data_IF_378501861513
#
_entry.id   IF_378501861513
#
_cell.length_a   1.000
_cell.length_b   1.000
_cell.length_c   1.000
_cell.angle_alpha   90.00
_cell.angle_beta   90.00
_cell.angle_gamma   90.00
#
_symmetry.space_group_name_H-M   'P 1'
#
loop_
_entity.id
_entity.type
_entity.pdbx_description
1 polymer ?
#
# COMPACT_ATOMS: atom_id res chain seq x y z
N UNK A 1 15.92 3.86 -11.49
CA UNK A 1 15.27 5.01 -10.14
C UNK A 1 15.37 6.32 -10.98
N UNK A 2 14.10 6.90 -10.54
CA UNK A 2 13.44 7.62 -11.54
C UNK A 2 13.97 9.46 -11.14
N UNK A 3 14.82 9.49 -10.65
CA UNK A 3 15.36 10.57 -10.11
C UNK A 3 15.49 11.98 -11.26
N UNK A 4 16.44 11.35 -12.02
CA UNK A 4 16.74 12.05 -13.17
C UNK A 4 15.47 12.76 -14.34
N UNK A 5 14.57 12.10 -14.43
CA UNK A 5 13.46 11.95 -15.64
C UNK A 5 12.04 12.76 -14.35
N UNK A 6 11.91 12.79 -13.67
CA UNK A 6 11.01 13.52 -12.59
C UNK A 6 11.61 15.28 -13.02
N UNK A 7 12.59 15.94 -12.96
CA UNK A 7 13.02 17.31 -13.58
C UNK A 7 12.54 17.41 -15.36
N UNK A 8 11.69 16.42 -15.50
CA UNK A 8 11.23 16.33 -17.30
C UNK A 8 9.95 16.48 -17.53
N UNK A 9 9.14 16.60 -16.63
CA UNK A 9 7.64 16.41 -16.36
C UNK A 9 7.17 15.05 -16.89
N UNK A 10 8.07 13.89 -16.87
CA UNK A 10 7.22 12.68 -17.17
C UNK A 10 6.97 12.24 -15.34
N UNK A 11 5.76 11.30 -16.00
CA UNK A 11 5.44 10.53 -14.29
C UNK A 11 6.29 9.72 -14.30
N UNK A 12 6.42 9.81 -12.53
CA UNK A 12 7.22 8.20 -12.32
C UNK A 12 6.85 6.87 -12.73
N UNK A 13 5.59 6.78 -12.85
CA UNK A 13 4.67 5.32 -13.70
C UNK A 13 5.48 5.48 -15.03
N UNK A 14 4.87 6.86 -16.02
CA UNK A 14 5.73 6.49 -17.26
C UNK A 14 7.35 6.00 -16.98
N UNK A 15 8.12 6.36 -16.66
CA UNK A 15 9.77 6.05 -16.73
C UNK A 15 9.38 4.29 -16.13
N UNK A 16 8.96 4.16 -15.06
CA UNK A 16 8.85 2.73 -14.57
C UNK A 16 8.53 1.73 -15.75
N UNK A 17 7.52 1.98 -16.13
CA UNK A 17 6.70 1.44 -17.38
C UNK A 17 7.81 1.63 -19.09
N UNK A 18 8.08 2.54 -18.83
CA UNK A 18 9.14 2.62 -19.99
C UNK A 18 10.25 1.61 -19.80
N UNK A 19 11.13 2.34 -18.51
CA UNK A 19 12.10 1.22 -18.42
C UNK A 19 11.69 -0.13 -18.45
N UNK A 20 10.28 -0.45 -17.87
CA UNK A 20 9.94 -2.19 -18.15
C UNK A 20 9.62 -2.46 -19.51
N UNK A 21 9.44 -1.60 -20.50
CA UNK A 21 9.27 -2.19 -22.05
C UNK A 21 10.16 -2.49 -22.50
N UNK A 22 11.92 -1.77 -21.92
CA UNK A 22 12.91 -1.95 -22.55
C UNK A 22 13.65 -2.87 -22.16
N UNK A 23 13.45 -3.34 -20.88
CA UNK A 23 13.83 -4.91 -20.33
C UNK A 23 13.46 -5.80 -21.20
N UNK A 24 11.42 -6.14 -21.49
CA UNK A 24 10.64 -6.65 -21.58
C UNK A 24 10.91 -6.81 -23.39
N UNK A 25 11.81 -6.24 -24.16
CA UNK A 25 12.27 -5.82 -25.48
C UNK A 25 13.12 -6.39 -26.13
N UNK A 26 14.28 -6.69 -24.68
CA UNK A 26 15.55 -6.21 -25.18
C UNK A 26 16.46 -8.06 -24.30
N UNK A 27 15.68 -8.44 -23.15
CA UNK A 27 15.78 -8.95 -22.91
C UNK A 27 16.13 -10.45 -23.63
N UNK A 28 16.85 -11.75 -23.37
CA UNK A 28 16.82 -12.88 -23.90
C UNK A 28 16.94 -13.89 -22.42
N UNK A 29 16.99 -15.38 -22.64
CA UNK A 29 17.00 -16.44 -21.88
C UNK A 29 18.72 -16.46 -21.00
N UNK A 30 19.19 -15.39 -21.63
CA UNK A 30 20.80 -15.28 -20.88
C UNK A 30 20.90 -14.08 -20.11
N UNK A 31 19.44 -13.45 -20.10
CA UNK A 31 19.77 -12.16 -19.12
C UNK A 31 19.20 -12.51 -17.54
N UNK A 32 20.18 -11.80 -17.05
CA UNK A 32 19.60 -11.66 -15.54
C UNK A 32 19.13 -9.99 -15.12
N UNK A 33 17.78 -10.67 -15.06
CA UNK A 33 16.48 -9.32 -14.69
C UNK A 33 16.56 -8.92 -13.53
N UNK A 34 16.44 -7.43 -12.65
CA UNK A 34 15.57 -7.81 -11.03
C UNK A 34 15.08 -6.71 -11.53
N UNK A 35 14.27 -6.86 -11.09
CA UNK A 35 12.72 -5.67 -10.65
C UNK A 35 12.45 -5.24 -9.15
N UNK A 36 12.49 -4.15 -9.24
CA UNK A 36 11.99 -3.88 -7.96
C UNK A 36 10.39 -3.27 -7.67
N UNK A 37 9.64 -4.00 -7.29
CA UNK A 37 8.41 -2.99 -6.93
C UNK A 37 7.70 -2.38 -8.21
N UNK A 38 7.54 -2.88 -8.87
CA UNK A 38 6.81 -2.43 -10.67
C UNK A 38 5.19 -2.72 -10.04
N UNK A 39 4.87 -1.33 -10.72
CA UNK A 39 3.96 -1.31 -10.42
C UNK A 39 2.80 -0.18 -9.46
N UNK A 40 4.03 0.05 -8.19
CA UNK A 40 3.46 0.87 -7.42
C UNK A 40 2.92 2.51 -8.10
N UNK A 41 3.18 3.21 -8.75
CA UNK A 41 2.87 4.16 -9.29
C UNK A 41 1.23 4.28 -9.70
N UNK A 42 0.61 3.52 -9.78
CA UNK A 42 -0.56 3.27 -10.58
C UNK A 42 -1.87 2.80 -9.19
N UNK A 43 -3.31 2.56 -10.01
CA UNK A 43 -4.09 1.46 -8.79
C UNK A 43 -3.89 0.33 -8.62
N UNK A 44 -3.71 -0.15 -7.41
CA UNK A 44 -3.82 -1.31 -6.89
C UNK A 44 -3.57 -2.38 -7.40
N UNK A 45 -4.84 -2.54 -8.47
CA UNK A 45 -5.55 -3.97 -8.99
C UNK A 45 -4.69 -3.33 -10.15
N UNK A 46 -4.69 -2.31 -11.31
CA UNK A 46 -3.62 -2.29 -12.18
C UNK A 46 -2.58 -2.40 -12.08
N UNK A 47 -1.61 -2.12 -11.42
CA UNK A 47 -0.14 -2.79 -10.90
C UNK A 47 0.02 -3.85 -10.32
N UNK A 48 -1.19 -4.42 -9.48
CA UNK A 48 -0.88 -5.80 -9.69
C UNK A 48 -1.29 -6.93 -10.77
N UNK A 49 -2.09 -6.43 -11.66
CA UNK A 49 -2.29 -6.88 -13.19
C UNK A 49 -1.04 -6.91 -13.90
N UNK A 50 -0.25 -5.96 -14.41
CA UNK A 50 0.85 -5.50 -14.85
C UNK A 50 1.56 -6.15 -14.08
N UNK A 51 2.22 -6.40 -12.99
CA UNK A 51 3.16 -7.06 -12.09
C UNK A 51 2.76 -8.25 -12.54
N UNK A 52 2.05 -9.16 -12.56
CA UNK A 52 1.40 -10.18 -13.24
C UNK A 52 2.00 -10.79 -14.52
N UNK A 53 1.11 -10.56 -15.47
CA UNK A 53 1.21 -10.36 -16.98
C UNK A 53 2.75 -10.12 -17.08
N UNK A 54 3.82 -8.97 -16.29
CA UNK A 54 5.10 -9.08 -16.79
C UNK A 54 5.89 -10.62 -16.44
N UNK A 55 5.46 -11.14 -14.67
CA UNK A 55 6.16 -11.98 -14.36
C UNK A 55 6.20 -13.15 -15.58
N UNK A 56 4.88 -13.32 -15.98
CA UNK A 56 4.36 -14.45 -17.01
C UNK A 56 5.19 -14.52 -18.13
N UNK A 57 5.12 -13.14 -18.68
CA UNK A 57 5.54 -13.07 -19.80
C UNK A 57 7.20 -13.48 -19.36
N UNK A 58 8.19 -12.89 -18.71
CA UNK A 58 9.72 -12.92 -18.56
C UNK A 58 10.04 -14.53 -18.45
N UNK A 59 8.48 -15.12 -17.53
CA UNK A 59 8.86 -16.63 -17.43
C UNK A 59 8.88 -17.73 -18.66
N UNK A 60 7.66 -17.57 -19.30
CA UNK A 60 7.48 -18.59 -20.19
C UNK A 60 7.96 -18.08 -21.70
N UNK A 61 8.15 -16.63 -22.37
CA UNK A 61 8.42 -16.06 -23.67
C UNK A 61 9.92 -15.90 -23.41
N UNK A 62 10.29 -14.97 -22.11
CA UNK A 62 11.74 -14.56 -22.14
C UNK A 62 12.77 -15.98 -21.93
N UNK A 63 12.46 -16.60 -20.96
CA UNK A 63 12.64 -17.83 -20.22
C UNK A 63 14.09 -17.55 -19.45
N UNK A 64 14.44 -15.57 -18.96
CA UNK A 64 15.27 -15.12 -18.23
C UNK A 64 15.54 -15.65 -16.51
N UNK A 65 16.64 -15.80 -16.30
CA UNK A 65 16.61 -15.66 -14.80
C UNK A 65 16.35 -14.33 -14.13
N UNK A 66 15.27 -14.34 -13.50
CA UNK A 66 14.70 -13.09 -12.85
C UNK A 66 14.67 -13.32 -11.36
N UNK A 67 14.49 -12.32 -11.01
CA UNK A 67 14.13 -11.32 -9.23
C UNK A 67 13.70 -10.39 -9.20
N UNK A 68 12.76 -10.70 -8.99
CA UNK A 68 11.23 -9.89 -8.23
C UNK A 68 11.12 -9.46 -6.86
N UNK A 69 11.47 -8.34 -6.33
CA UNK A 69 11.14 -7.92 -5.24
C UNK A 69 9.60 -7.04 -4.66
N UNK A 70 8.73 -7.64 -4.64
CA UNK A 70 7.40 -6.90 -4.59
C UNK A 70 6.51 -6.81 -3.57
N UNK A 71 5.91 -6.13 -2.97
CA UNK A 71 4.55 -5.95 -1.59
C UNK A 71 3.46 -6.47 -2.32
N UNK A 72 2.90 -6.86 -3.92
CA UNK A 72 1.90 -7.77 -3.85
C UNK A 72 2.12 -8.99 -3.69
N UNK A 73 1.35 -9.87 -2.34
CA UNK A 73 1.18 -11.40 -2.14
C UNK A 73 0.52 -11.97 -2.83
N UNK A 74 -0.52 -11.29 -3.66
CA UNK A 74 -0.84 -12.57 -4.84
C UNK A 74 -0.12 -12.93 -5.67
N UNK A 75 1.22 -12.43 -6.11
CA UNK A 75 2.23 -12.71 -7.42
C UNK A 75 2.47 -14.18 -6.45
N UNK A 76 2.89 -14.26 -5.19
CA UNK A 76 3.22 -15.11 -4.82
C UNK A 76 2.49 -16.59 -4.83
N UNK A 77 1.51 -16.38 -5.48
CA UNK A 77 0.87 -17.90 -6.06
C UNK A 77 0.86 -18.15 -7.04
N UNK A 78 2.09 -17.46 -7.92
CA UNK A 78 2.92 -17.74 -9.02
C UNK A 78 3.52 -19.21 -8.64
N UNK A 79 4.07 -19.00 -7.61
CA UNK A 79 5.01 -20.25 -7.79
C UNK A 79 4.40 -21.74 -7.28
N UNK A 80 3.39 -21.85 -7.36
CA UNK A 80 2.26 -22.98 -7.60
C UNK A 80 1.84 -22.92 -8.78
N UNK A 81 1.70 -22.33 -9.89
CA UNK A 81 1.25 -22.47 -11.40
C UNK A 81 2.28 -22.69 -12.29
N UNK A 82 3.80 -21.46 -11.55
CA UNK A 82 4.62 -21.91 -12.76
C UNK A 82 5.97 -22.64 -12.42
N UNK A 83 6.45 -23.65 -13.45
CA UNK A 83 7.14 -24.30 -12.80
C UNK A 83 8.81 -23.40 -12.70
N UNK A 84 9.80 -23.68 -11.68
CA UNK A 84 10.80 -22.89 -11.73
C UNK A 84 10.86 -21.51 -10.95
N UNK A 85 9.29 -20.92 -10.59
CA UNK A 85 9.24 -19.78 -10.30
C UNK A 85 9.23 -20.30 -8.34
N UNK A 86 10.07 -19.93 -7.45
CA UNK A 86 9.87 -19.73 -5.95
C UNK A 86 9.56 -18.77 -5.29
N UNK A 87 9.23 -19.02 -4.21
CA UNK A 87 9.23 -17.70 -3.10
C UNK A 87 10.51 -17.50 -2.36
N UNK A 88 10.64 -16.29 -1.92
CA UNK A 88 11.94 -15.72 -0.92
C UNK A 88 11.12 -15.02 -0.15
N UNK A 89 11.37 -14.71 0.99
CA UNK A 89 11.18 -13.59 2.31
C UNK A 89 12.49 -12.83 2.76
N UNK A 90 12.32 -11.94 3.30
CA UNK A 90 13.58 -11.10 3.98
C UNK A 90 12.77 -11.97 5.76
N UNK A 91 13.44 -12.60 6.31
CA UNK A 91 12.94 -13.29 7.84
C UNK A 91 13.07 -12.39 8.92
N UNK A 92 11.90 -12.18 9.82
CA UNK A 92 11.56 -11.08 10.45
C UNK A 92 11.23 -11.91 12.29
N UNK A 93 11.58 -11.61 13.40
CA UNK A 93 11.65 -12.06 14.27
C UNK A 93 10.59 -11.19 15.30
N UNK A 94 9.82 -11.53 15.51
CA UNK A 94 8.49 -11.29 16.24
C UNK A 94 8.96 -11.34 17.99
N UNK A 95 9.06 -10.68 19.01
CA UNK A 95 9.43 -10.43 20.44
C UNK A 95 9.30 -9.58 21.19
N UNK A 96 8.48 -9.57 22.37
CA UNK A 96 7.59 -8.60 23.15
C UNK A 96 6.92 -7.93 22.07
N UNK A 97 6.22 -8.25 20.92
CA UNK A 97 5.78 -7.09 20.21
C UNK A 97 6.68 -5.80 19.39
N UNK A 98 7.60 -6.27 19.49
CA UNK A 98 8.75 -5.63 18.48
C UNK A 98 9.21 -6.56 17.60
N UNK A 99 9.71 -5.75 16.18
CA UNK A 99 10.06 -6.75 14.91
C UNK A 99 11.49 -6.17 14.97
N UNK A 100 12.16 -7.50 14.96
CA UNK A 100 13.72 -7.46 14.30
C UNK A 100 13.69 -8.13 12.98
N UNK A 101 14.24 -7.26 12.08
CA UNK A 101 15.02 -7.29 10.86
C UNK A 101 16.23 -8.39 10.59
N UNK A 102 15.93 -9.53 10.35
CA UNK A 102 17.36 -10.36 10.40
C UNK A 102 17.94 -9.89 9.06
N UNK A 103 17.65 -9.18 8.11
CA UNK A 103 18.34 -9.19 7.20
C UNK A 103 18.43 -10.40 6.43
N UNK A 104 18.02 -11.68 6.63
CA UNK A 104 18.20 -13.29 5.85
C UNK A 104 17.24 -13.29 4.90
N UNK A 105 17.64 -13.73 3.47
CA UNK A 105 16.33 -14.26 2.54
C UNK A 105 16.46 -15.72 2.91
N UNK A 106 14.94 -15.81 2.94
CA UNK A 106 14.35 -17.18 3.48
C UNK A 106 13.64 -17.78 2.33
N UNK A 107 13.58 -19.03 2.18
CA UNK A 107 12.43 -19.92 1.18
C UNK A 107 10.91 -19.76 1.88
N UNK A 108 9.84 -19.08 1.00
CA UNK A 108 8.59 -19.19 1.09
C UNK A 108 8.16 -17.75 1.25
N UNK A 109 6.43 -17.43 0.88
CA UNK A 109 5.92 -16.58 0.91
C UNK A 109 5.85 -15.52 2.16
N UNK A 110 5.93 -14.19 2.35
CA UNK A 110 5.96 -13.02 3.28
C UNK A 110 4.23 -13.45 3.91
N UNK A 111 4.22 -13.99 5.01
CA UNK A 111 2.78 -14.39 5.68
C UNK A 111 2.03 -13.22 6.12
N UNK A 112 2.34 -11.85 6.22
CA UNK A 112 2.09 -11.02 6.87
C UNK A 112 2.42 -9.54 6.27
N UNK A 113 2.01 -8.51 6.45
CA UNK A 113 2.42 -7.08 6.39
C UNK A 113 2.72 -6.32 7.25
N UNK A 114 3.78 -5.92 7.30
CA UNK A 114 4.75 -5.38 8.68
C UNK A 114 4.45 -4.01 8.51
N UNK A 115 3.57 -2.89 8.38
CA UNK A 115 3.83 -1.37 7.61
C UNK A 115 3.51 -0.34 8.39
N UNK A 116 2.53 -1.02 9.83
CA UNK A 116 1.94 -0.40 10.46
C UNK A 116 3.41 -0.95 12.34
N UNK A 117 4.09 -1.57 11.75
CA UNK A 117 5.28 -2.05 12.91
C UNK A 117 6.40 -1.26 12.00
N UNK A 118 6.48 -0.89 10.91
CA UNK A 118 7.91 -0.17 10.70
C UNK A 118 7.04 1.02 10.98
N UNK A 119 6.23 1.90 11.03
CA UNK A 119 5.58 3.34 11.24
C UNK A 119 6.15 3.36 12.74
N UNK A 120 6.49 2.26 13.51
CA UNK A 120 6.33 2.36 14.63
C UNK A 120 8.05 2.57 14.86
N UNK A 121 8.47 1.79 14.48
CA UNK A 121 9.99 2.20 14.01
C UNK A 121 10.21 3.19 13.95
N UNK A 122 9.56 4.04 13.27
CA UNK A 122 10.32 5.35 12.00
C UNK A 122 9.26 6.31 13.48
N UNK A 123 9.07 5.94 14.82
CA UNK A 123 8.85 7.01 15.61
C UNK A 123 7.35 7.43 15.47
N UNK A 124 6.44 7.02 14.75
CA UNK A 124 4.99 7.61 14.51
C UNK A 124 4.14 7.75 15.69
N UNK A 125 3.65 9.10 16.07
CA UNK A 125 2.46 8.83 17.14
C UNK A 125 1.81 7.73 17.73
N UNK A 126 1.58 7.23 18.63
CA UNK A 126 0.84 6.15 19.24
C UNK A 126 -0.67 5.92 19.30
N UNK A 127 -1.14 7.22 19.12
CA UNK A 127 -2.64 7.53 18.36
C UNK A 127 -2.92 7.45 17.17
N UNK A 128 -1.69 7.37 15.99
CA UNK A 128 -2.08 7.58 14.56
C UNK A 128 -1.84 5.89 14.19
N UNK A 129 -0.96 5.16 15.03
CA UNK A 129 -0.57 3.36 14.85
C UNK A 129 -2.08 2.87 15.77
N UNK A 130 -2.65 3.56 16.50
CA UNK A 130 -3.67 2.68 17.08
C UNK A 130 -4.95 3.01 16.37
N UNK A 131 -5.12 4.01 15.77
CA UNK A 131 -6.23 4.24 14.60
C UNK A 131 -5.71 3.66 13.03
N UNK A 132 -4.36 3.57 12.84
CA UNK A 132 -4.26 2.47 11.57
C UNK A 132 -4.49 1.17 12.04
N UNK A 133 -4.43 0.50 12.95
CA UNK A 133 -4.45 -0.74 13.30
C UNK A 133 -6.03 -0.95 13.37
N UNK A 134 -6.70 -0.23 14.38
CA UNK A 134 -8.43 -0.39 13.71
C UNK A 134 -8.82 -0.35 12.69
N UNK A 135 -8.50 0.98 11.39
CA UNK A 135 -8.54 0.83 10.10
C UNK A 135 -8.12 -0.39 9.06
N UNK A 136 -7.29 -1.05 9.60
CA UNK A 136 -6.76 -2.47 9.17
C UNK A 136 -7.59 -3.39 9.33
N UNK A 137 -7.82 -3.93 10.43
CA UNK A 137 -8.77 -4.78 11.21
C UNK A 137 -10.06 -4.52 9.94
N UNK A 138 -10.79 -3.29 10.29
CA UNK A 138 -11.89 -3.20 9.24
C UNK A 138 -11.97 -3.44 7.88
N UNK A 139 -10.56 -3.08 7.30
CA UNK A 139 -10.56 -3.62 5.75
C UNK A 139 -10.08 -5.02 5.33
N UNK A 140 -9.68 -5.66 6.65
CA UNK A 140 -9.40 -7.00 6.32
C UNK A 140 -10.79 -7.72 6.52
N UNK A 141 -11.65 -7.40 7.48
CA UNK A 141 -12.99 -8.13 7.67
C UNK A 141 -14.17 -8.02 6.63
N UNK A 142 -13.86 -6.46 6.06
CA UNK A 142 -14.82 -6.37 4.66
C UNK A 142 -14.54 -7.00 3.39
N UNK A 143 -12.71 -7.66 3.39
CA UNK A 143 -12.27 -8.00 1.95
C UNK A 143 -13.03 -9.45 1.88
N UNK A 144 -13.25 -10.36 3.30
CA UNK A 144 -14.06 -11.27 3.75
C UNK A 144 -15.74 -11.26 3.01
N UNK A 145 -16.40 -10.29 3.62
CA UNK A 145 -17.36 -10.20 2.69
C UNK A 145 -17.89 -9.02 1.51
N UNK A 146 -18.22 -9.86 0.40
CA UNK A 146 -17.86 -9.27 -0.50
C UNK A 146 -19.78 -8.37 -0.82
N UNK A 147 -20.02 -7.62 0.00
CA UNK A 147 -20.63 -6.56 -0.23
C UNK A 147 -20.33 -4.75 0.13
N UNK A 148 -20.08 -3.85 -1.05
CA UNK A 148 -20.72 -2.31 -1.49
C UNK A 148 -20.53 -1.78 0.10
N UNK A 149 -20.22 -0.30 -0.44
CA UNK A 149 -20.22 0.76 0.94
C UNK A 149 -18.86 0.86 2.17
N UNK A 150 -18.27 1.71 1.52
CA UNK A 150 -17.15 2.63 1.83
C UNK A 150 -17.22 3.30 3.63
N UNK A 151 -17.90 2.52 4.20
CA UNK A 151 -18.14 3.60 5.68
C UNK A 151 -16.49 3.65 6.36
N UNK A 152 -15.92 4.15 6.28
CA UNK A 152 -14.74 4.66 7.13
C UNK A 152 -15.36 4.56 8.96
N UNK A 153 -15.00 3.79 9.77
CA UNK A 153 -15.76 4.49 11.11
C UNK A 153 -15.16 5.82 11.59
N UNK A 154 -16.51 6.62 11.86
CA UNK A 154 -16.47 7.74 11.98
C UNK A 154 -15.65 8.21 13.20
N UNK A 155 -14.29 9.51 13.29
CA UNK A 155 -13.20 9.42 13.96
C UNK A 155 -14.64 10.39 15.31
N UNK A 156 -14.34 9.03 16.42
CA UNK A 156 -15.06 9.67 18.00
C UNK A 156 -13.81 10.77 18.51
N UNK A 157 -14.17 11.93 17.93
CA UNK A 157 -13.59 12.85 18.85
C UNK A 157 -14.76 13.18 19.85
N UNK A 158 -13.96 12.78 20.73
CA UNK A 158 -14.33 13.38 22.25
C UNK A 158 -14.32 15.05 22.23
N UNK A 159 -15.20 15.54 21.68
CA UNK A 159 -15.47 17.06 21.65
C UNK A 159 -16.49 17.26 22.83
N UNK A 160 -16.38 16.95 23.71
CA UNK A 160 -16.31 17.05 25.20
C UNK A 160 -15.31 18.54 25.59
N UNK A 161 -16.24 19.62 25.65
CA UNK A 161 -15.67 20.87 26.11
C UNK A 161 -14.52 21.98 25.43
N UNK A 162 -15.12 21.98 24.34
CA UNK A 162 -15.00 23.08 24.08
C UNK A 162 -16.60 23.27 22.93
N UNK A 163 -17.16 24.12 23.75
CA UNK A 163 -18.16 25.33 23.83
C UNK A 163 -17.86 25.87 22.62
N UNK A 164 -18.16 25.54 21.56
CA UNK A 164 -18.15 26.51 19.90
C UNK A 164 -19.11 27.44 20.70
N UNK A 165 -18.51 28.99 21.00
CA UNK A 165 -18.90 30.43 21.11
C UNK A 165 -19.45 30.58 19.78
N UNK A 166 -21.30 30.70 20.05
CA UNK A 166 -21.55 30.73 18.59
C UNK A 166 -21.47 32.34 18.29
N UNK A 167 -20.44 32.23 17.28
CA UNK A 167 -20.00 33.80 16.91
C UNK A 167 -20.78 34.31 15.98
N UNK A 168 -22.12 33.94 15.90
CA UNK A 168 -23.07 34.56 14.80
C UNK A 168 -24.57 34.23 14.92
N UNK A 169 -24.77 34.52 16.70
CA UNK A 169 -26.02 34.59 16.75
C UNK A 169 -26.24 36.16 16.85
N UNK A 170 -27.12 36.68 15.76
CA UNK A 170 -27.81 37.90 16.28
C UNK A 170 -28.81 37.91 17.18
N UNK A 171 -28.42 38.92 18.22
CA UNK A 171 -29.38 39.28 19.44
C UNK A 171 -30.64 39.64 18.51
N UNK A 172 -31.63 38.91 19.38
CA UNK A 172 -33.34 39.24 19.26
C UNK A 172 -33.72 41.26 19.21
N UNK A 173 -33.70 41.82 18.08
CA UNK A 173 -34.09 43.02 17.99
C UNK A 173 -35.28 43.30 19.13
N UNK A 174 -34.91 44.47 19.78
CA UNK A 174 -35.61 44.69 21.28
C UNK A 174 -37.16 45.22 20.55
N UNK A 175 -37.66 45.00 18.88
CA UNK A 175 -39.12 45.56 19.01
C UNK A 175 -39.73 44.17 18.75
N UNK A 176 -39.26 43.21 18.42
CA UNK A 176 -40.22 41.81 18.91
C UNK A 176 -40.73 41.30 19.84
N UNK A 177 -40.67 41.58 21.04
CA UNK A 177 -40.73 42.23 22.68
C UNK A 177 -42.05 42.80 23.21
N UNK A 178 -42.20 43.82 21.58
CA UNK A 178 -43.52 45.05 21.65
C UNK A 178 -44.80 44.14 21.06
N UNK A 179 -44.83 43.06 20.39
CA UNK A 179 -45.60 42.57 19.99
C UNK A 179 -46.24 41.49 20.34
N UNK A 180 -45.70 40.80 21.74
CA UNK A 180 -46.21 39.73 22.44
C UNK A 180 -46.93 40.20 23.53
N UNK A 181 -47.32 41.35 23.72
CA UNK A 181 -48.75 42.54 24.61
C UNK A 181 -49.69 43.08 23.98
#
# INVERSE_FOLDING_TARGET
GASDELSRGQSTFMVEMTETARILNSATEKSLIVLDEIGRGTSTFDGLSLAWAITEYLHDVTAARTMFATHYHELTELANQLNGVRNWNVAVYESDGDIHFLHKIVPGAANKSYGIHVARLAGVPTEVLTRATQLLQTLETRQGDSSDKMEVPARQTDRTSRRQLNLFEPAPHPVLESLER
#
